data_IF_520012412660
#
_entry.id   IF_520012412660
#
_cell.length_a   1.000
_cell.length_b   1.000
_cell.length_c   1.000
_cell.angle_alpha   90.00
_cell.angle_beta   90.00
_cell.angle_gamma   90.00
#
_symmetry.space_group_name_H-M   'P 1'
#
loop_
_entity.id
_entity.type
_entity.pdbx_description
1 polymer ?
#
# COMPACT_ATOMS: atom_id res chain seq x y z
N UNK A 1 15.17 -34.18 -31.00
CA UNK A 1 14.27 -33.42 -29.82
C UNK A 1 15.08 -32.36 -29.40
N UNK A 2 14.41 -31.47 -28.84
CA UNK A 2 15.42 -30.62 -27.74
C UNK A 2 14.57 -30.06 -26.50
N UNK A 3 15.13 -28.63 -26.06
CA UNK A 3 14.69 -28.50 -24.65
C UNK A 3 13.91 -27.05 -24.94
N UNK A 4 12.48 -27.00 -24.22
CA UNK A 4 11.95 -25.76 -24.74
C UNK A 4 11.58 -24.97 -23.02
N UNK A 5 12.03 -23.81 -22.92
CA UNK A 5 12.23 -22.42 -21.95
C UNK A 5 11.30 -21.66 -21.70
N UNK A 6 10.79 -21.44 -20.89
CA UNK A 6 10.20 -19.95 -20.65
C UNK A 6 10.64 -18.48 -20.69
N UNK A 7 11.59 -18.32 -20.63
CA UNK A 7 12.59 -16.92 -21.50
C UNK A 7 13.81 -16.94 -21.47
N UNK A 8 14.16 -16.27 -22.61
CA UNK A 8 15.34 -15.82 -22.57
C UNK A 8 15.80 -14.57 -21.93
N UNK A 9 17.11 -14.72 -21.46
CA UNK A 9 17.72 -13.71 -19.63
C UNK A 9 18.39 -12.71 -20.82
N UNK A 10 18.75 -11.93 -20.36
CA UNK A 10 19.73 -10.46 -20.75
C UNK A 10 20.93 -10.76 -20.88
N UNK A 11 21.49 -11.95 -20.94
CA UNK A 11 22.86 -12.55 -21.38
C UNK A 11 22.23 -13.27 -22.65
N UNK A 12 21.57 -13.17 -23.28
CA UNK A 12 20.63 -13.93 -24.11
C UNK A 12 20.94 -15.35 -24.09
N UNK A 13 21.09 -16.27 -22.84
CA UNK A 13 20.52 -17.35 -22.40
C UNK A 13 19.37 -17.64 -22.23
N UNK A 14 19.15 -19.21 -22.14
CA UNK A 14 17.75 -19.94 -22.02
C UNK A 14 17.47 -20.23 -20.48
N UNK A 15 16.54 -19.82 -19.65
CA UNK A 15 16.22 -19.82 -18.39
C UNK A 15 14.92 -20.11 -18.45
N UNK A 16 14.54 -21.44 -16.85
CA UNK A 16 13.19 -21.69 -16.61
C UNK A 16 12.98 -22.66 -17.55
N UNK A 17 13.25 -23.75 -17.42
CA UNK A 17 13.46 -25.10 -18.58
C UNK A 17 11.52 -25.25 -17.95
N UNK A 18 10.96 -25.43 -19.16
CA UNK A 18 9.11 -26.25 -19.30
C UNK A 18 9.28 -27.02 -19.45
N UNK A 19 9.38 -27.79 -20.45
CA UNK A 19 9.29 -29.29 -21.25
C UNK A 19 11.10 -29.83 -22.02
N UNK A 20 10.86 -31.08 -21.56
CA UNK A 20 12.29 -31.58 -22.45
C UNK A 20 11.50 -32.17 -23.80
N UNK A 21 12.08 -32.95 -24.43
CA UNK A 21 12.14 -33.80 -25.80
C UNK A 21 11.27 -33.29 -26.48
N UNK A 22 11.06 -32.22 -26.81
CA UNK A 22 9.96 -31.26 -28.20
C UNK A 22 10.90 -30.61 -29.02
N UNK A 23 10.11 -30.96 -30.33
CA UNK A 23 10.78 -30.04 -31.62
C UNK A 23 10.53 -28.55 -31.39
N UNK A 24 11.37 -27.68 -32.42
CA UNK A 24 10.85 -26.28 -32.25
C UNK A 24 9.73 -26.10 -32.56
N UNK A 25 9.09 -26.36 -33.39
CA UNK A 25 7.75 -26.13 -33.92
C UNK A 25 6.42 -26.49 -32.62
N UNK A 26 6.73 -27.45 -31.89
CA UNK A 26 5.91 -27.64 -30.92
C UNK A 26 5.92 -26.65 -29.28
N UNK A 27 7.26 -26.28 -29.02
CA UNK A 27 8.03 -25.41 -28.37
C UNK A 27 7.22 -24.05 -28.65
N UNK A 28 7.46 -23.19 -29.56
CA UNK A 28 7.43 -22.08 -30.46
C UNK A 28 5.77 -22.34 -30.51
N UNK A 29 4.83 -22.94 -30.76
CA UNK A 29 3.08 -23.14 -31.50
C UNK A 29 2.54 -22.33 -30.86
N UNK A 30 2.77 -22.15 -28.90
CA UNK A 30 2.18 -20.99 -27.97
C UNK A 30 2.50 -19.80 -28.88
N UNK A 31 1.64 -18.63 -28.56
CA UNK A 31 1.89 -17.22 -28.33
C UNK A 31 2.41 -16.57 -28.30
N UNK A 32 3.11 -16.89 -26.59
CA UNK A 32 3.80 -16.60 -25.37
C UNK A 32 5.33 -16.18 -26.23
N UNK A 33 4.78 -14.57 -26.15
CA UNK A 33 6.35 -13.81 -26.26
C UNK A 33 7.72 -14.85 -25.82
N UNK A 34 8.01 -14.62 -24.93
CA UNK A 34 8.89 -15.17 -24.03
C UNK A 34 10.04 -16.59 -24.23
N UNK A 35 9.40 -17.15 -24.86
CA UNK A 35 9.11 -18.55 -24.97
C UNK A 35 10.60 -18.80 -26.37
N UNK A 36 11.75 -19.40 -25.72
CA UNK A 36 12.71 -19.72 -26.43
C UNK A 36 12.92 -21.59 -26.73
N UNK A 37 13.95 -22.03 -27.29
CA UNK A 37 13.60 -23.25 -27.60
C UNK A 37 15.86 -23.47 -27.78
N UNK A 38 16.34 -24.57 -27.27
CA UNK A 38 17.38 -25.06 -27.40
C UNK A 38 17.47 -26.61 -28.11
N UNK A 39 18.48 -26.71 -29.42
CA UNK A 39 18.34 -27.77 -29.62
C UNK A 39 19.06 -29.18 -29.30
N UNK A 40 19.97 -29.09 -28.58
CA UNK A 40 20.96 -29.88 -27.54
C UNK A 40 19.63 -30.28 -26.29
N UNK A 41 19.44 -31.78 -26.44
CA UNK A 41 18.78 -32.49 -25.60
C UNK A 41 19.97 -33.18 -24.84
N UNK A 42 20.39 -32.77 -23.62
CA UNK A 42 21.48 -33.21 -22.80
C UNK A 42 20.52 -33.77 -21.32
N UNK A 43 21.52 -34.29 -20.39
CA UNK A 43 21.38 -35.09 -19.26
C UNK A 43 21.13 -33.64 -18.10
N UNK A 44 20.30 -34.48 -17.27
CA UNK A 44 20.35 -33.27 -16.03
C UNK A 44 21.31 -32.67 -15.53
N UNK A 45 22.36 -33.29 -15.14
CA UNK A 45 23.74 -32.80 -14.47
C UNK A 45 23.92 -32.09 -15.66
N UNK A 46 23.50 -31.60 -16.85
CA UNK A 46 24.62 -30.97 -17.79
C UNK A 46 23.80 -29.48 -17.45
N UNK A 47 22.04 -29.56 -17.71
CA UNK A 47 21.03 -28.79 -17.71
C UNK A 47 21.66 -28.02 -16.30
N UNK A 48 21.89 -28.74 -15.45
CA UNK A 48 21.88 -28.26 -14.14
C UNK A 48 22.83 -27.22 -14.05
N UNK A 49 24.10 -27.84 -14.62
CA UNK A 49 25.41 -26.91 -14.88
C UNK A 49 25.35 -25.56 -15.46
N UNK A 50 25.07 -25.83 -16.30
CA UNK A 50 23.91 -24.23 -17.38
C UNK A 50 23.15 -23.67 -16.25
N UNK A 51 22.13 -24.01 -15.75
CA UNK A 51 20.92 -23.78 -14.84
C UNK A 51 22.04 -22.25 -14.20
N UNK A 52 22.85 -23.01 -13.22
CA UNK A 52 23.19 -22.47 -11.75
C UNK A 52 25.44 -21.81 -12.46
N UNK A 53 25.73 -22.16 -12.95
CA UNK A 53 27.31 -22.19 -13.10
C UNK A 53 27.27 -20.81 -14.44
N UNK A 54 26.54 -21.21 -15.51
CA UNK A 54 26.64 -20.73 -16.78
C UNK A 54 25.35 -19.48 -16.49
N UNK A 55 24.63 -19.44 -16.10
CA UNK A 55 23.53 -18.35 -16.20
C UNK A 55 22.76 -18.51 -16.96
N UNK A 56 22.29 -19.79 -17.56
CA UNK A 56 21.36 -20.31 -18.39
C UNK A 56 21.94 -20.96 -19.72
N UNK A 57 20.51 -22.10 -20.17
CA UNK A 57 21.42 -22.42 -21.46
C UNK A 57 21.87 -22.00 -23.01
N UNK A 58 22.95 -22.36 -23.50
CA UNK A 58 23.55 -21.53 -24.37
C UNK A 58 22.62 -22.49 -25.67
N UNK A 59 23.05 -21.47 -26.74
CA UNK A 59 22.12 -21.78 -28.11
C UNK A 59 20.96 -21.52 -28.36
N UNK A 60 20.39 -20.65 -27.69
CA UNK A 60 19.13 -20.23 -27.04
C UNK A 60 18.21 -19.63 -28.10
N UNK A 61 17.47 -19.90 -28.67
CA UNK A 61 16.90 -19.70 -29.90
C UNK A 61 15.14 -18.92 -29.28
N UNK A 62 14.72 -18.00 -29.36
CA UNK A 62 13.76 -17.17 -28.89
C UNK A 62 12.61 -18.12 -30.65
N UNK A 63 11.48 -18.40 -29.86
CA UNK A 63 10.25 -18.69 -30.69
C UNK A 63 9.75 -17.51 -31.42
N UNK A 64 9.98 -16.37 -30.72
CA UNK A 64 9.15 -15.21 -31.54
C UNK A 64 10.36 -14.02 -32.01
N UNK A 65 10.37 -13.89 -32.74
CA UNK A 65 11.39 -12.95 -33.61
C UNK A 65 11.04 -11.66 -33.92
N UNK A 66 9.72 -11.71 -34.30
CA UNK A 66 8.79 -10.60 -34.54
C UNK A 66 7.52 -10.36 -33.58
N UNK A 67 6.92 -9.50 -34.00
CA UNK A 67 5.27 -9.38 -33.29
C UNK A 67 4.29 -10.27 -34.36
N UNK A 68 4.74 -11.03 -34.75
CA UNK A 68 3.51 -11.71 -35.54
C UNK A 68 2.90 -12.71 -34.91
N UNK A 69 1.66 -13.46 -34.62
CA UNK A 69 1.61 -14.58 -33.83
C UNK A 69 2.28 -14.35 -32.06
N UNK A 70 2.29 -12.76 -31.69
CA UNK A 70 2.59 -12.89 -30.29
C UNK A 70 1.11 -12.85 -29.55
N UNK A 71 0.62 -13.45 -28.55
CA UNK A 71 -0.20 -13.01 -27.41
C UNK A 71 0.59 -12.34 -26.47
N UNK A 72 -0.25 -11.03 -26.11
CA UNK A 72 0.62 -10.15 -24.93
C UNK A 72 -0.56 -10.20 -24.02
N UNK A 73 -1.84 -10.99 -24.19
CA UNK A 73 -2.88 -11.04 -23.38
C UNK A 73 -3.59 -9.21 -23.24
N UNK A 74 -4.41 -8.92 -22.34
CA UNK A 74 -5.46 -7.87 -22.22
C UNK A 74 -4.71 -6.76 -21.66
N UNK A 75 -4.76 -5.39 -22.68
CA UNK A 75 -4.24 -4.24 -22.22
C UNK A 75 -2.93 -3.93 -22.98
N UNK A 76 -2.37 -5.05 -23.40
CA UNK A 76 -1.35 -4.92 -23.90
C UNK A 76 -0.69 -5.17 -25.56
N UNK A 77 0.26 -4.71 -26.34
CA UNK A 77 0.49 -4.90 -27.40
C UNK A 77 1.68 -4.89 -27.43
N UNK A 78 1.76 -5.96 -28.59
CA UNK A 78 3.15 -6.46 -29.37
C UNK A 78 4.01 -4.99 -29.92
N UNK A 79 4.75 -4.67 -29.73
CA UNK A 79 6.00 -3.51 -30.02
C UNK A 79 7.55 -4.10 -30.23
N UNK A 80 8.22 -3.75 -31.50
CA UNK A 80 9.70 -4.17 -31.93
C UNK A 80 10.68 -2.65 -31.17
N UNK A 81 11.01 -3.48 -30.00
CA UNK A 81 12.04 -2.19 -29.77
C UNK A 81 13.20 -1.87 -30.04
N UNK A 82 13.86 -0.68 -29.96
CA UNK A 82 15.38 -0.16 -30.49
C UNK A 82 16.35 -0.96 -30.89
N UNK A 83 16.08 -2.70 -30.36
CA UNK A 83 17.09 -3.51 -30.54
C UNK A 83 16.43 -4.77 -31.26
N UNK A 84 15.35 -4.14 -32.31
CA UNK A 84 14.80 -5.38 -32.99
C UNK A 84 14.32 -6.22 -32.44
N UNK A 85 13.50 -6.69 -31.11
CA UNK A 85 13.57 -7.97 -30.30
C UNK A 85 12.03 -7.54 -29.90
N UNK A 86 11.02 -8.15 -30.10
CA UNK A 86 9.52 -7.89 -29.82
C UNK A 86 9.00 -7.38 -28.29
N UNK A 87 8.68 -6.74 -27.89
CA UNK A 87 7.88 -6.73 -26.53
C UNK A 87 6.41 -6.08 -26.36
N UNK A 88 6.01 -6.66 -25.31
CA UNK A 88 4.28 -6.61 -24.84
C UNK A 88 4.87 -5.08 -23.99
N UNK A 89 4.36 -4.39 -24.49
CA UNK A 89 3.57 -2.77 -23.78
C UNK A 89 2.65 -2.57 -23.36
N UNK A 90 2.57 -1.97 -22.46
CA UNK A 90 1.30 -2.09 -22.09
C UNK A 90 0.33 -0.34 -23.00
N UNK A 91 -0.80 -1.10 -23.26
CA UNK A 91 -1.53 -0.18 -24.37
C UNK A 91 -3.16 -0.30 -23.80
N UNK A 92 -3.38 0.43 -22.64
CA UNK A 92 -5.08 -0.03 -21.93
C UNK A 92 -6.11 0.56 -23.52
N UNK A 93 -6.94 0.50 -23.65
CA UNK A 93 -8.14 1.33 -24.10
C UNK A 93 -8.67 2.85 -23.34
N UNK A 94 -8.57 3.40 -24.02
CA UNK A 94 -8.65 4.63 -23.44
C UNK A 94 -9.73 5.80 -24.27
N UNK A 95 -10.31 4.85 -24.97
CA UNK A 95 -11.07 5.35 -26.07
C UNK A 95 -12.84 6.17 -25.44
N UNK A 96 -13.06 5.35 -24.34
CA UNK A 96 -14.10 5.71 -23.68
C UNK A 96 -14.00 6.41 -22.37
N UNK A 97 -13.19 6.68 -22.33
CA UNK A 97 -12.81 7.98 -21.41
C UNK A 97 -13.51 9.08 -21.40
N UNK A 98 -14.21 9.04 -20.74
CA UNK A 98 -14.90 10.92 -20.62
C UNK A 98 -14.68 12.31 -20.25
N UNK A 99 -13.66 11.51 -18.88
CA UNK A 99 -12.83 12.93 -18.11
C UNK A 99 -11.58 12.96 -18.76
N UNK A 100 -11.39 14.03 -19.26
CA UNK A 100 -10.19 14.44 -20.03
C UNK A 100 -8.91 14.87 -18.98
N UNK A 101 -9.71 15.54 -17.43
CA UNK A 101 -8.75 16.25 -16.39
C UNK A 101 -7.63 14.97 -15.87
N UNK A 102 -7.33 15.49 -14.54
CA UNK A 102 -6.13 14.92 -13.83
C UNK A 102 -7.45 13.70 -12.66
N UNK A 103 -6.59 12.73 -12.65
CA UNK A 103 -7.64 12.05 -11.54
C UNK A 103 -6.30 11.88 -10.60
N UNK A 104 -6.88 10.76 -9.01
CA UNK A 104 -6.28 11.09 -8.01
C UNK A 104 -6.22 9.53 -8.11
N UNK A 105 -4.97 8.65 -7.67
CA UNK A 105 -5.03 7.26 -7.41
C UNK A 105 -5.17 7.06 -6.51
N UNK A 106 -5.22 5.49 -6.16
CA UNK A 106 -5.28 4.72 -4.67
C UNK A 106 -4.74 4.88 -4.06
N UNK A 107 -3.47 4.88 -4.65
CA UNK A 107 -1.93 5.37 -4.33
C UNK A 107 -1.81 6.69 -3.74
N UNK A 108 -2.53 7.60 -3.79
CA UNK A 108 -2.53 8.80 -3.03
C UNK A 108 -1.71 9.99 -4.53
N UNK A 109 -1.50 8.93 -5.54
CA UNK A 109 -0.46 10.16 -6.41
C UNK A 109 -1.73 10.42 -7.64
N UNK A 110 -0.95 11.48 -7.86
CA UNK A 110 -2.24 12.49 -9.19
C UNK A 110 -1.52 12.05 -10.27
N UNK A 111 -2.56 11.40 -11.18
CA UNK A 111 -1.60 11.25 -12.62
C UNK A 111 -2.38 12.47 -13.55
N UNK A 112 -1.72 12.59 -14.71
CA UNK A 112 -1.93 13.31 -15.60
C UNK A 112 -3.51 13.41 -16.20
N UNK A 113 -4.27 11.89 -16.56
CA UNK A 113 -5.41 11.65 -16.49
C UNK A 113 -5.48 10.35 -16.58
N UNK A 114 -6.81 10.21 -16.74
CA UNK A 114 -7.10 8.45 -16.27
C UNK A 114 -6.22 7.30 -17.12
N UNK A 115 -5.77 7.52 -18.57
CA UNK A 115 -5.43 7.13 -19.43
C UNK A 115 -3.82 6.63 -19.01
N UNK A 116 -3.57 7.44 -18.57
CA UNK A 116 -1.91 7.58 -17.84
C UNK A 116 -2.29 6.51 -16.34
N UNK A 117 -3.17 6.71 -15.64
CA UNK A 117 -2.82 5.38 -14.21
C UNK A 117 -3.65 4.28 -14.84
N UNK A 118 -4.35 4.05 -16.06
CA UNK A 118 -4.31 2.91 -16.69
C UNK A 118 -2.94 2.51 -17.46
N UNK A 119 -2.11 2.52 -17.72
CA UNK A 119 -0.86 2.34 -18.04
C UNK A 119 0.12 2.35 -16.74
N UNK A 120 0.01 2.91 -15.89
CA UNK A 120 0.82 2.72 -14.84
C UNK A 120 0.19 1.47 -13.88
N UNK A 121 -1.35 1.20 -13.91
CA UNK A 121 -1.67 -0.03 -13.22
C UNK A 121 -1.21 -1.07 -14.52
N UNK A 122 -1.03 -1.37 -15.39
CA UNK A 122 -1.16 -1.77 -16.50
C UNK A 122 0.73 -2.64 -15.78
N UNK A 123 1.85 -1.55 -15.67
CA UNK A 123 2.99 -1.41 -15.86
C UNK A 123 3.22 -2.24 -14.68
N UNK A 124 3.01 -1.90 -13.50
CA UNK A 124 3.54 -1.65 -11.79
C UNK A 124 2.60 -1.95 -10.50
N UNK A 125 1.40 -1.89 -11.03
CA UNK A 125 0.28 -1.52 -9.79
C UNK A 125 -1.10 -2.14 -10.33
N UNK A 126 -1.21 -3.39 -10.47
CA UNK A 126 -2.34 -4.23 -10.73
C UNK A 126 -3.69 -3.55 -10.10
N UNK A 127 -3.82 -3.31 -8.90
CA UNK A 127 -4.86 -2.54 -7.80
C UNK A 127 -4.82 -1.19 -7.84
N UNK A 128 -4.18 -0.66 -8.80
CA UNK A 128 -4.16 1.12 -9.05
C UNK A 128 -5.44 1.37 -9.56
N UNK A 129 -6.59 1.79 -9.15
CA UNK A 129 -7.65 2.76 -9.77
C UNK A 129 -8.15 4.11 -9.24
N UNK A 130 -9.20 4.64 -9.69
CA UNK A 130 -9.11 5.79 -9.39
C UNK A 130 -9.90 6.11 -8.39
N UNK A 131 -9.74 6.62 -7.27
CA UNK A 131 -10.53 6.94 -6.53
C UNK A 131 -11.34 8.01 -6.33
N UNK A 132 -11.07 9.16 -6.86
CA UNK A 132 -11.76 10.37 -7.13
C UNK A 132 -11.16 11.73 -8.64
N UNK A 133 -11.56 11.85 -8.97
CA UNK A 133 -11.69 12.49 -10.18
C UNK A 133 -10.70 13.90 -9.47
N UNK A 134 -9.87 14.73 -10.59
CA UNK A 134 -9.13 15.85 -10.03
C UNK A 134 -7.84 15.30 -9.56
N UNK A 135 -6.97 16.83 -8.79
CA UNK A 135 -5.73 16.08 -8.31
C UNK A 135 -6.19 15.26 -6.86
N UNK A 136 -5.06 14.89 -6.66
CA UNK A 136 -4.95 14.56 -5.26
C UNK A 136 -5.10 15.65 -4.14
N UNK A 137 -5.75 15.40 -3.04
CA UNK A 137 -5.74 16.94 -1.51
C UNK A 137 -5.11 16.54 -0.31
N UNK A 138 -4.78 17.52 0.41
CA UNK A 138 -4.64 17.25 1.54
C UNK A 138 -5.59 17.70 2.72
N UNK A 139 -6.43 17.78 2.11
CA UNK A 139 -7.73 17.34 3.07
C UNK A 139 -9.16 17.04 2.29
N UNK A 140 -9.95 16.73 2.98
CA UNK A 140 -11.58 16.56 2.49
C UNK A 140 -12.11 17.79 1.95
N UNK A 141 -11.66 18.99 1.83
CA UNK A 141 -11.94 20.29 1.50
C UNK A 141 -12.25 20.31 -0.31
N UNK A 142 -13.17 19.89 -0.51
CA UNK A 142 -13.57 20.05 -2.26
C UNK A 142 -13.05 18.87 -2.50
N UNK A 143 -13.27 17.80 -1.63
CA UNK A 143 -13.33 16.55 -2.73
C UNK A 143 -14.54 15.82 -2.61
N UNK A 144 -14.85 15.30 -3.90
CA UNK A 144 -16.14 14.81 -4.49
C UNK A 144 -16.00 13.41 -4.75
N UNK A 145 -16.03 12.59 -3.69
CA UNK A 145 -15.97 11.23 -3.78
C UNK A 145 -17.27 10.55 -4.77
N UNK A 146 -17.00 9.67 -5.59
CA UNK A 146 -17.92 8.94 -6.44
C UNK A 146 -18.78 8.76 -5.51
N UNK A 147 -20.28 8.11 -6.33
CA UNK A 147 -21.23 7.21 -5.64
C UNK A 147 -21.30 7.45 -4.25
N UNK A 148 -20.97 6.32 -3.50
CA UNK A 148 -21.70 6.30 -2.42
C UNK A 148 -20.18 5.95 -1.01
N UNK A 149 -19.05 6.57 -1.61
CA UNK A 149 -17.88 6.73 -1.39
C UNK A 149 -17.80 8.13 -0.23
N UNK A 150 -16.85 8.26 0.46
CA UNK A 150 -16.79 9.26 1.79
C UNK A 150 -15.20 9.24 1.93
N UNK A 151 -15.03 11.08 1.72
CA UNK A 151 -14.15 11.29 2.38
C UNK A 151 -13.24 11.34 3.54
N UNK A 152 -12.34 10.63 3.54
CA UNK A 152 -11.40 9.96 5.05
C UNK A 152 -9.89 10.79 4.70
N UNK A 153 -9.39 11.35 5.83
CA UNK A 153 -7.79 11.44 5.82
C UNK A 153 -6.84 10.47 6.63
N UNK A 154 -5.99 10.14 5.99
CA UNK A 154 -4.64 9.72 6.74
C UNK A 154 -3.79 10.76 7.69
N UNK A 155 -2.61 9.78 8.64
CA UNK A 155 -1.71 10.25 9.27
C UNK A 155 -1.16 11.72 8.82
N UNK A 156 -1.04 11.77 7.52
CA UNK A 156 -0.16 13.22 7.03
C UNK A 156 -1.32 13.78 5.96
N UNK A 157 -2.65 13.90 6.23
CA UNK A 157 -3.46 14.34 5.91
C UNK A 157 -3.86 14.28 4.59
N UNK A 158 -3.16 13.28 3.89
CA UNK A 158 -3.68 12.73 2.42
C UNK A 158 -5.52 12.19 2.17
N UNK A 159 -5.85 12.92 1.48
CA UNK A 159 -7.73 12.82 0.93
C UNK A 159 -8.27 11.40 0.44
N UNK A 160 -8.96 10.28 0.64
CA UNK A 160 -9.26 9.39 0.36
C UNK A 160 -10.87 8.68 0.29
N UNK A 161 -11.34 8.73 -1.23
CA UNK A 161 -12.40 8.03 -1.33
C UNK A 161 -12.78 6.70 -0.54
N UNK A 162 -13.76 6.60 0.31
CA UNK A 162 -13.53 5.34 0.57
C UNK A 162 -15.28 4.60 0.80
N UNK A 163 -15.48 3.45 0.81
CA UNK A 163 -17.11 3.13 1.20
C UNK A 163 -16.63 2.58 2.98
N UNK A 164 -17.38 3.68 3.64
CA UNK A 164 -17.85 3.18 4.85
C UNK A 164 -18.63 1.48 5.46
N UNK A 165 -18.11 1.02 5.65
CA UNK A 165 -18.93 0.04 6.36
C UNK A 165 -20.60 0.48 7.76
N UNK A 166 -21.31 0.05 7.22
CA UNK A 166 -22.75 0.76 8.03
C UNK A 166 -23.66 0.00 8.58
N UNK A 167 -23.09 -1.67 8.53
CA UNK A 167 -23.63 -2.60 9.44
C UNK A 167 -22.60 -2.94 10.25
N UNK A 168 -22.81 -2.83 11.62
CA UNK A 168 -22.40 -3.49 12.98
C UNK A 168 -22.78 -4.59 13.31
N UNK A 169 -22.57 -5.57 13.41
CA UNK A 169 -23.17 -6.83 14.39
C UNK A 169 -23.45 -6.06 15.67
N UNK A 170 -24.83 -6.29 16.24
CA UNK A 170 -24.84 -5.88 18.08
C UNK A 170 -24.22 -7.11 18.64
N UNK A 171 -23.41 -6.38 20.11
CA UNK A 171 -21.94 -6.55 20.85
C UNK A 171 -23.19 -8.14 21.58
N UNK A 172 -22.27 -9.44 21.59
CA UNK A 172 -22.24 -10.00 22.32
C UNK A 172 -21.59 -10.41 23.91
N UNK A 173 -21.14 -8.82 24.32
CA UNK A 173 -20.60 -8.99 25.44
C UNK A 173 -20.05 -7.95 26.09
N UNK A 174 -20.41 -7.56 27.50
CA UNK A 174 -20.07 -6.00 27.75
C UNK A 174 -18.25 -5.47 27.50
N UNK A 175 -17.50 -6.38 27.19
CA UNK A 175 -16.33 -6.57 27.16
C UNK A 175 -15.73 -5.43 25.93
N UNK A 176 -16.60 -5.49 24.91
CA UNK A 176 -16.97 -5.29 23.33
C UNK A 176 -17.28 -3.69 23.28
N UNK A 177 -17.44 -3.10 24.27
CA UNK A 177 -17.87 -1.71 24.17
C UNK A 177 -15.84 -0.96 24.43
N UNK A 178 -16.08 0.39 23.74
CA UNK A 178 -14.59 1.08 23.78
C UNK A 178 -15.21 2.60 23.80
N UNK A 179 -14.67 3.30 24.66
CA UNK A 179 -14.88 4.83 24.62
C UNK A 179 -13.54 5.34 23.89
N UNK A 180 -14.45 6.03 23.36
CA UNK A 180 -13.46 7.13 21.74
C UNK A 180 -12.69 8.31 22.98
N UNK A 181 -11.52 8.47 22.16
CA UNK A 181 -11.40 10.26 22.29
C UNK A 181 -12.12 11.63 22.53
N UNK A 182 -13.48 11.54 21.92
CA UNK A 182 -14.34 12.51 21.54
C UNK A 182 -15.15 12.24 22.75
N UNK A 183 -14.91 10.87 23.71
CA UNK A 183 -15.67 10.72 25.16
C UNK A 183 -17.04 10.03 24.51
N UNK A 184 -17.33 9.60 23.42
CA UNK A 184 -18.77 8.74 22.94
C UNK A 184 -18.11 7.23 23.78
N UNK A 185 -19.04 6.23 23.81
CA UNK A 185 -18.76 5.14 24.50
C UNK A 185 -19.61 4.32 22.86
N UNK A 186 -18.69 3.46 21.85
CA UNK A 186 -18.78 2.55 21.61
C UNK A 186 -19.18 1.44 21.71
N UNK A 187 -20.41 0.37 21.07
CA UNK A 187 -20.54 -0.78 21.26
C UNK A 187 -19.62 -1.64 20.92
N UNK A 188 -19.01 -1.55 19.70
CA UNK A 188 -17.74 -2.38 19.43
C UNK A 188 -16.73 -1.41 18.39
N UNK A 189 -15.98 -2.10 18.33
CA UNK A 189 -14.56 -1.34 17.10
C UNK A 189 -15.31 -1.42 15.73
N UNK A 190 -16.07 -1.85 15.15
CA UNK A 190 -16.83 -1.98 14.61
C UNK A 190 -17.70 -0.36 14.22
N UNK A 191 -18.41 -0.01 15.43
CA UNK A 191 -19.02 1.15 15.71
C UNK A 191 -17.62 2.56 16.11
N UNK A 192 -16.94 2.20 16.07
CA UNK A 192 -15.91 3.40 16.45
C UNK A 192 -15.20 3.59 14.84
N UNK A 193 -15.28 2.36 14.04
CA UNK A 193 -14.75 2.34 12.54
C UNK A 193 -15.41 3.24 11.89
N UNK A 194 -16.88 2.95 12.23
CA UNK A 194 -17.94 3.27 11.25
C UNK A 194 -18.15 4.89 11.64
N UNK A 195 -18.24 5.18 13.14
CA UNK A 195 -18.03 6.41 13.44
C UNK A 195 -16.94 7.63 12.38
N UNK A 196 -16.02 6.88 13.24
CA UNK A 196 -14.34 7.08 12.12
C UNK A 196 -14.45 8.04 10.52
N UNK A 197 -15.08 7.03 10.10
CA UNK A 197 -15.28 7.02 8.80
C UNK A 197 -16.40 8.00 8.21
N UNK A 198 -17.15 7.99 8.83
CA UNK A 198 -18.69 8.74 8.86
C UNK A 198 -17.65 10.36 8.72
N UNK A 199 -16.64 10.58 10.21
CA UNK A 199 -16.32 11.89 10.73
C UNK A 199 -15.10 12.21 9.48
N UNK A 200 -14.89 11.40 8.79
CA UNK A 200 -13.45 11.71 7.43
C UNK A 200 -12.29 12.16 8.28
N UNK A 201 -11.70 11.39 9.62
CA UNK A 201 -10.71 11.66 10.77
C UNK A 201 -10.53 10.58 11.44
N UNK A 202 -9.56 10.55 12.13
CA UNK A 202 -9.05 9.87 12.98
C UNK A 202 -9.58 10.06 14.31
N UNK A 203 -11.08 9.55 14.99
CA UNK A 203 -11.20 9.51 16.39
C UNK A 203 -10.20 8.97 17.81
N UNK A 204 -9.90 7.75 17.16
CA UNK A 204 -8.60 7.08 18.42
C UNK A 204 -9.61 6.41 19.33
N UNK A 205 -9.17 5.61 20.08
CA UNK A 205 -9.36 4.55 21.17
C UNK A 205 -8.73 5.78 22.07
N UNK A 206 -9.75 5.70 23.24
CA UNK A 206 -9.38 6.42 24.40
C UNK A 206 -8.82 5.24 25.59
N UNK A 207 -10.05 4.52 25.85
CA UNK A 207 -9.47 3.17 26.49
C UNK A 207 -10.92 1.75 26.36
N UNK A 208 -10.55 1.01 26.63
CA UNK A 208 -11.71 -0.39 26.50
C UNK A 208 -13.00 -0.03 27.57
N UNK A 209 -13.68 -0.66 27.19
CA UNK A 209 -15.12 -0.15 28.13
C UNK A 209 -15.84 1.03 27.55
N UNK A 210 -16.76 0.96 28.74
CA UNK A 210 -17.66 2.51 28.55
C UNK A 210 -16.58 3.72 28.81
N UNK A 211 -17.24 4.63 28.17
CA UNK A 211 -16.84 6.25 28.75
C UNK A 211 -17.39 6.05 30.00
N UNK A 212 -16.32 6.78 31.31
CA UNK A 212 -16.48 7.41 32.43
C UNK A 212 -16.41 8.74 32.83
N UNK A 213 -16.93 9.59 33.46
CA UNK A 213 -16.53 10.65 33.92
C UNK A 213 -15.54 11.10 34.67
N UNK A 214 -14.48 10.36 34.45
CA UNK A 214 -12.63 10.61 34.99
C UNK A 214 -12.42 12.05 35.52
N UNK A 215 -12.06 12.08 36.60
CA UNK A 215 -11.42 13.74 36.82
C UNK A 215 -9.85 13.67 36.98
N UNK A 216 -9.47 12.43 36.45
CA UNK A 216 -7.93 11.95 36.47
C UNK A 216 -7.42 10.34 36.12
N UNK A 217 -6.22 10.70 35.85
CA UNK A 217 -6.11 9.25 35.56
C UNK A 217 -6.16 7.93 36.24
N UNK A 218 -6.72 8.16 37.88
CA UNK A 218 -6.83 7.45 38.78
C UNK A 218 -7.96 7.14 38.84
N UNK A 219 -8.98 7.18 38.10
CA UNK A 219 -10.09 6.75 37.53
C UNK A 219 -9.84 5.94 36.64
N UNK A 220 -9.29 5.98 35.56
CA UNK A 220 -9.12 5.01 34.43
C UNK A 220 -8.20 3.42 34.38
N UNK A 221 -8.75 2.50 34.59
CA UNK A 221 -8.40 1.55 34.62
C UNK A 221 -8.23 0.97 32.80
N UNK A 222 -6.31 0.70 32.95
CA UNK A 222 -5.64 0.35 31.48
C UNK A 222 -5.50 -0.72 31.54
N UNK A 223 -5.54 -1.68 30.72
CA UNK A 223 -5.34 -2.88 30.55
C UNK A 223 -3.81 -3.28 30.21
N UNK A 224 -3.48 -4.35 30.83
CA UNK A 224 -1.93 -4.46 30.88
C UNK A 224 -0.95 -4.26 29.64
N UNK A 225 0.20 -3.63 30.00
CA UNK A 225 0.42 -3.02 29.08
C UNK A 225 1.04 -0.92 29.08
N UNK A 226 -0.41 -0.93 28.81
CA UNK A 226 -0.75 0.62 28.68
C UNK A 226 -0.46 1.49 29.99
N UNK A 227 -0.40 2.36 29.98
CA UNK A 227 -0.25 3.59 30.81
C UNK A 227 -1.27 4.84 30.20
N UNK A 228 -2.16 5.47 31.47
CA UNK A 228 -3.05 6.19 31.12
C UNK A 228 -2.30 7.49 31.31
N UNK A 229 -2.91 8.15 29.87
CA UNK A 229 -2.25 9.56 29.47
C UNK A 229 -3.36 11.17 30.11
N UNK A 230 -3.21 12.08 30.23
CA UNK A 230 -4.13 12.99 30.88
C UNK A 230 -3.80 14.02 30.04
N UNK A 231 -5.46 14.67 29.22
CA UNK A 231 -4.72 15.66 28.27
C UNK A 231 -5.77 16.58 29.35
N UNK A 232 -5.19 18.20 29.57
CA UNK A 232 -5.40 18.96 30.39
C UNK A 232 -6.63 19.55 29.43
N UNK A 233 -6.06 19.50 28.22
CA UNK A 233 -7.07 20.44 27.13
C UNK A 233 -8.41 20.53 27.49
N UNK A 234 -8.60 18.90 27.30
CA UNK A 234 -9.42 18.48 27.21
C UNK A 234 -10.73 17.89 28.30
N UNK A 235 -10.05 17.29 29.25
CA UNK A 235 -10.07 17.02 30.59
C UNK A 235 -10.91 15.21 30.60
N UNK A 236 -9.59 14.41 29.97
CA UNK A 236 -10.04 13.30 29.29
C UNK A 236 -8.67 12.91 29.44
N UNK A 237 -8.96 11.00 29.89
CA UNK A 237 -7.66 10.32 29.82
C UNK A 237 -7.73 9.20 28.51
N UNK A 238 -6.36 8.80 28.57
CA UNK A 238 -6.51 7.81 27.07
C UNK A 238 -5.07 7.12 27.48
N UNK A 239 -5.53 5.56 27.74
CA UNK A 239 -4.96 4.49 27.79
C UNK A 239 -3.83 4.56 26.01
N UNK A 240 -2.61 4.56 26.43
CA UNK A 240 -1.48 4.44 24.97
C UNK A 240 -0.51 3.61 26.16
N UNK A 241 0.11 2.21 24.70
CA UNK A 241 1.20 1.55 24.68
C UNK A 241 2.41 3.03 24.79
N UNK A 242 3.18 2.28 26.14
CA UNK A 242 4.58 3.01 26.71
C UNK A 242 5.88 1.92 26.83
N UNK A 243 5.79 1.02 25.81
CA UNK A 243 7.28 -0.19 25.57
C UNK A 243 8.02 0.69 25.02
N UNK A 244 8.00 1.53 23.44
CA UNK A 244 8.51 1.63 22.58
C UNK A 244 9.72 2.53 22.60
N UNK A 245 11.05 1.44 22.81
CA UNK A 245 12.24 2.11 23.00
C UNK A 245 12.72 2.61 21.34
N UNK A 246 13.23 4.13 21.81
CA UNK A 246 13.71 4.96 21.08
C UNK A 246 14.93 5.35 20.48
N UNK A 247 15.11 4.71 19.27
CA UNK A 247 16.60 4.79 19.09
C UNK A 247 17.06 6.19 18.89
N UNK A 248 18.45 6.13 18.94
CA UNK A 248 19.50 7.72 18.56
C UNK A 248 18.91 9.07 17.78
N UNK A 249 18.20 9.35 17.75
CA UNK A 249 17.67 10.34 16.97
C UNK A 249 18.36 11.77 16.01
N UNK A 250 18.29 11.96 15.19
CA UNK A 250 19.28 12.73 13.93
C UNK A 250 18.18 14.37 14.80
N UNK A 251 19.03 15.56 14.59
CA UNK A 251 18.49 17.44 14.82
C UNK A 251 17.51 17.46 13.72
N UNK A 252 17.26 16.45 12.63
CA UNK A 252 16.22 17.14 11.82
C UNK A 252 15.00 16.49 12.05
N UNK A 253 15.05 15.51 12.80
CA UNK A 253 13.28 14.60 13.37
C UNK A 253 12.83 15.25 14.77
N UNK A 254 13.46 16.66 15.00
CA UNK A 254 13.20 17.75 16.31
C UNK A 254 11.60 17.85 16.05
N UNK A 255 10.78 17.78 17.52
CA UNK A 255 9.52 18.40 16.85
C UNK A 255 8.95 19.58 18.41
N UNK A 256 8.49 20.11 17.96
CA UNK A 256 7.84 20.84 19.21
C UNK A 256 6.56 19.93 19.67
N UNK A 257 6.08 20.14 21.01
CA UNK A 257 5.13 19.33 21.22
C UNK A 257 4.13 19.85 22.00
N UNK A 258 2.80 19.53 22.29
CA UNK A 258 1.48 20.76 23.35
C UNK A 258 2.05 21.08 24.36
N UNK A 259 2.98 21.32 24.94
CA UNK A 259 3.75 21.85 25.97
C UNK A 259 4.49 22.96 25.87
N UNK A 260 4.86 23.41 24.67
CA UNK A 260 5.80 23.80 24.22
C UNK A 260 7.09 23.56 24.46
N UNK A 261 7.52 22.44 24.40
CA UNK A 261 8.74 21.62 24.58
C UNK A 261 9.14 21.59 23.33
N UNK A 262 10.45 21.64 23.17
CA UNK A 262 11.26 21.04 21.71
C UNK A 262 11.70 19.34 22.25
N UNK A 263 11.64 18.69 21.40
CA UNK A 263 11.85 17.06 21.56
C UNK A 263 12.65 16.69 20.40
N UNK A 264 13.69 16.19 20.93
CA UNK A 264 14.67 15.08 19.83
C UNK A 264 14.34 14.45 18.87
N UNK A 265 12.91 14.06 18.93
CA UNK A 265 12.41 13.18 18.12
C UNK A 265 10.76 13.31 18.55
N UNK A 266 9.14 12.61 17.94
CA UNK A 266 8.32 12.33 17.70
C UNK A 266 8.44 11.05 18.95
N UNK A 267 9.62 10.21 18.94
CA UNK A 267 9.24 8.94 19.89
C UNK A 267 10.03 9.56 21.31
N UNK A 268 10.94 10.26 21.69
CA UNK A 268 11.30 10.82 22.81
C UNK A 268 10.29 11.63 23.16
N UNK A 269 8.97 12.80 22.68
CA UNK A 269 8.11 13.20 23.13
C UNK A 269 7.06 12.30 23.72
N UNK A 270 6.90 10.80 23.07
CA UNK A 270 6.29 9.86 23.36
C UNK A 270 6.02 9.03 25.04
N UNK A 271 7.95 8.90 25.04
CA UNK A 271 8.24 8.61 26.21
C UNK A 271 8.42 9.50 27.58
N UNK A 272 8.34 10.72 27.04
CA UNK A 272 8.24 11.69 27.81
C UNK A 272 6.93 12.03 28.60
N UNK A 273 5.69 11.93 27.53
CA UNK A 273 4.24 12.29 27.50
C UNK A 273 3.92 10.86 28.56
N UNK A 274 4.67 9.47 28.45
CA UNK A 274 4.40 8.31 29.04
C UNK A 274 5.23 8.52 30.51
N UNK A 275 5.96 9.20 30.15
CA UNK A 275 6.71 9.02 31.88
C UNK A 275 6.18 10.17 32.60
N UNK A 276 5.66 11.24 32.25
CA UNK A 276 4.64 12.21 32.68
C UNK A 276 2.96 11.91 33.35
N UNK A 277 2.79 10.83 32.61
CA UNK A 277 1.12 10.82 32.89
C UNK A 277 0.45 11.66 31.82
N UNK A 278 1.28 12.32 31.24
CA UNK A 278 0.76 13.81 30.12
C UNK A 278 0.36 13.29 29.25
N UNK A 279 -0.76 13.83 28.03
CA UNK A 279 -0.66 13.49 27.16
C UNK A 279 0.09 14.95 26.01
N UNK A 280 0.75 14.30 25.45
CA UNK A 280 1.41 15.25 24.19
C UNK A 280 1.54 15.26 22.89
N UNK A 281 1.19 15.94 22.52
CA UNK A 281 0.82 15.80 20.72
C UNK A 281 1.83 16.66 19.85
N UNK A 282 2.40 16.55 18.79
CA UNK A 282 3.12 17.07 18.08
C UNK A 282 2.36 18.14 17.51
N UNK A 283 3.13 19.39 17.64
CA UNK A 283 2.34 20.58 17.54
C UNK A 283 2.98 21.02 15.70
N UNK A 284 4.18 21.02 15.92
CA UNK A 284 4.58 21.20 14.38
C UNK A 284 6.20 20.65 14.53
N UNK A 285 6.80 19.97 13.36
CA UNK A 285 7.97 20.05 13.37
C UNK A 285 9.20 20.66 13.13
N UNK A 286 10.13 20.51 13.61
CA UNK A 286 11.24 21.47 14.11
C UNK A 286 11.38 21.79 15.81
N UNK A 287 12.11 23.02 16.06
CA UNK A 287 12.19 23.49 17.39
C UNK A 287 11.11 24.46 17.84
N UNK A 288 10.53 24.49 18.84
CA UNK A 288 9.45 25.76 19.04
C UNK A 288 10.23 27.15 18.98
N UNK A 289 11.55 27.06 18.98
CA UNK A 289 11.63 28.50 19.04
C UNK A 289 11.26 29.19 17.57
#
# INVERSE_FOLDING_TARGET
AGNCWLRQARNGRCQVLYKTDLSKEECCKSGRLTTSWTAEDVNDNTLFKWMIFNGGAPNCIPCKETCENVDCGPGKKCKMNKKNKPRCVCAPDCSNITWKGPVCGLDGKTYRNECALLKARCKEQPELEVQYQGKCKKTCRDVLCPGSSTCVVDQTNNAYCVTCNRICPEPTSPEQYLCGNDGITYASACHLRKATCLLGRSIGLAYEGKCIKAKSCEDIQCSAGKKCLWDFKVGRGRCALCDELCPESKSEEAVCASDNTTYPSECAMKEAACSMGVLLEVKHSGSCN
#
